data_IF_652572289049
#
_entry.id   IF_652572289049
#
_cell.length_a   1.000
_cell.length_b   1.000
_cell.length_c   1.000
_cell.angle_alpha   90.00
_cell.angle_beta   90.00
_cell.angle_gamma   90.00
#
_symmetry.space_group_name_H-M   'P 1'
#
loop_
_entity.id
_entity.type
_entity.pdbx_description
1 polymer ?
#
# COMPACT_ATOMS: atom_id res chain seq x y z
N UNK A 1 12.86 9.05 7.70
CA UNK A 1 12.76 9.30 6.15
C UNK A 1 10.90 9.10 6.86
N UNK A 2 10.34 9.77 5.81
CA UNK A 2 9.12 9.74 5.43
C UNK A 2 8.07 9.03 4.66
N UNK A 3 7.15 8.67 5.08
CA UNK A 3 6.42 7.68 3.87
C UNK A 3 5.76 8.53 2.89
N UNK A 4 5.95 7.66 1.35
CA UNK A 4 5.56 8.32 1.01
C UNK A 4 3.97 7.67 0.25
N UNK A 5 3.33 8.11 -0.52
CA UNK A 5 2.45 7.78 -1.40
C UNK A 5 3.01 7.88 -3.05
N UNK A 6 3.56 7.13 -4.29
CA UNK A 6 3.80 7.16 -4.85
C UNK A 6 2.83 6.89 -6.05
N UNK A 7 2.49 7.59 -6.73
CA UNK A 7 1.31 7.86 -8.22
C UNK A 7 1.80 6.88 -9.08
N UNK A 8 0.91 5.74 -9.18
CA UNK A 8 1.08 4.52 -10.07
C UNK A 8 0.98 5.08 -11.72
N UNK A 9 1.46 4.27 -12.67
CA UNK A 9 1.43 5.26 -13.77
C UNK A 9 0.74 4.01 -14.48
N UNK A 10 0.22 4.28 -16.31
CA UNK A 10 -0.35 3.75 -16.73
C UNK A 10 -1.42 2.83 -16.53
N UNK A 11 -0.98 1.36 -16.43
CA UNK A 11 -1.98 0.42 -15.69
C UNK A 11 -2.05 0.73 -14.34
N UNK A 12 -1.11 1.34 -13.49
CA UNK A 12 -1.39 1.73 -11.94
C UNK A 12 -1.77 2.91 -11.90
N UNK A 13 -2.64 3.81 -13.48
CA UNK A 13 -2.93 4.88 -13.31
C UNK A 13 -4.26 5.13 -12.40
N UNK A 14 -4.60 5.98 -11.22
CA UNK A 14 -5.26 6.10 -9.79
C UNK A 14 -4.98 5.25 -9.25
N UNK A 15 -3.87 4.76 -8.81
CA UNK A 15 -3.42 3.60 -7.66
C UNK A 15 -2.07 4.63 -6.72
N UNK A 16 -1.35 4.14 -5.84
CA UNK A 16 -0.48 4.36 -5.19
C UNK A 16 0.45 3.63 -4.54
N UNK A 17 1.48 3.51 -4.90
CA UNK A 17 2.65 2.54 -4.05
C UNK A 17 3.04 3.26 -2.40
N UNK A 18 3.04 2.52 -1.68
CA UNK A 18 3.83 2.62 -0.49
C UNK A 18 4.93 2.70 -0.62
N UNK A 19 5.84 3.89 -0.34
CA UNK A 19 7.47 3.56 -0.11
C UNK A 19 8.15 4.66 1.49
N UNK A 20 9.06 3.83 1.29
CA UNK A 20 10.13 4.67 2.85
C UNK A 20 11.35 4.73 1.94
N UNK A 21 11.88 6.15 1.53
CA UNK A 21 13.37 6.02 0.74
C UNK A 21 13.00 5.63 -0.47
N UNK A 22 13.97 4.38 -0.55
CA UNK A 22 13.70 3.93 -1.66
C UNK A 22 13.08 1.74 -1.45
N UNK A 23 12.57 1.87 -0.65
CA UNK A 23 11.66 0.49 -0.30
C UNK A 23 10.66 0.94 -0.62
N UNK A 24 10.06 -0.26 -1.01
CA UNK A 24 8.77 -0.26 -1.80
C UNK A 24 8.19 -1.53 -0.77
N UNK A 25 6.42 -1.07 -0.13
CA UNK A 25 6.01 -2.42 0.84
C UNK A 25 4.65 -2.90 -0.75
N UNK A 26 4.48 -4.36 0.13
CA UNK A 26 3.47 -5.27 -0.66
C UNK A 26 2.66 -5.68 0.84
N UNK A 27 1.57 -5.88 0.09
CA UNK A 27 0.57 -6.48 0.94
C UNK A 27 0.65 -8.16 0.66
N UNK A 28 0.68 -8.51 1.41
CA UNK A 28 0.96 -10.28 1.85
C UNK A 28 -0.20 -10.45 2.52
N UNK A 29 -1.16 -11.54 1.69
CA UNK A 29 -2.24 -11.64 2.31
C UNK A 29 -2.44 -12.72 3.07
N UNK A 30 -2.06 -13.49 3.19
CA UNK A 30 -1.46 -14.67 4.33
C UNK A 30 -1.55 -13.99 5.76
N UNK A 31 -0.97 -12.73 6.10
CA UNK A 31 -0.80 -12.21 7.38
C UNK A 31 -2.17 -11.60 7.69
N UNK A 32 -2.94 -11.97 6.99
CA UNK A 32 -4.13 -10.92 8.06
C UNK A 32 -5.98 -11.72 7.17
N UNK A 33 -6.22 -12.59 8.00
CA UNK A 33 -7.37 -13.57 7.65
C UNK A 33 -8.54 -12.85 6.88
N UNK A 34 -8.68 -11.70 7.03
CA UNK A 34 -9.36 -11.26 6.26
C UNK A 34 -9.54 -10.89 4.85
N UNK A 35 -8.52 -11.47 4.59
CA UNK A 35 -8.17 -10.98 2.78
C UNK A 35 -7.47 -12.84 2.32
N UNK A 36 -7.97 -13.57 3.24
CA UNK A 36 -8.21 -14.96 2.64
C UNK A 36 -8.53 -15.37 1.52
N UNK A 37 -10.02 -14.58 1.46
CA UNK A 37 -10.91 -15.02 0.59
C UNK A 37 -10.48 -13.87 -1.21
N UNK A 38 -9.57 -13.20 -0.57
CA UNK A 38 -9.81 -12.10 -2.00
C UNK A 38 -8.43 -12.29 -3.03
N UNK A 39 -8.93 -12.76 -4.34
CA UNK A 39 -7.85 -12.60 -4.97
C UNK A 39 -6.74 -10.97 -5.53
N UNK A 40 -5.91 -10.97 -6.37
CA UNK A 40 -4.62 -10.04 -6.79
C UNK A 40 -5.58 -9.12 -6.89
N UNK A 41 -6.94 -9.28 -7.71
CA UNK A 41 -7.59 -8.08 -8.43
C UNK A 41 -8.39 -7.50 -7.40
N UNK A 42 -9.02 -8.10 -6.36
CA UNK A 42 -9.87 -7.59 -5.34
C UNK A 42 -8.58 -6.54 -3.82
N UNK A 43 -6.99 -7.59 -4.22
CA UNK A 43 -6.39 -6.11 -3.18
C UNK A 43 -5.64 -5.44 -3.55
N UNK A 44 -6.23 -5.10 -5.12
CA UNK A 44 -5.60 -3.76 -5.87
C UNK A 44 -7.00 -2.52 -5.74
N UNK A 45 -7.83 -3.38 -5.54
CA UNK A 45 -9.26 -2.77 -5.23
C UNK A 45 -9.06 -1.87 -3.49
N UNK A 46 -8.04 -2.56 -2.61
CA UNK A 46 -8.09 -2.03 -1.54
C UNK A 46 -7.53 -0.32 -1.28
N UNK A 47 -8.90 0.48 -0.90
CA UNK A 47 -8.46 1.68 -0.61
C UNK A 47 -7.84 1.52 0.70
N UNK A 48 -6.39 2.77 0.83
CA UNK A 48 -5.94 3.41 1.94
C UNK A 48 -6.16 4.31 2.34
N UNK A 49 -5.99 4.96 3.99
CA UNK A 49 -6.24 5.98 4.97
C UNK A 49 -4.81 6.27 4.93
N UNK A 50 -4.38 7.51 3.79
CA UNK A 50 -3.18 8.38 4.32
C UNK A 50 -3.42 8.81 5.71
N UNK A 51 -4.21 9.06 6.32
CA UNK A 51 -4.32 10.09 7.55
C UNK A 51 -3.71 9.06 9.06
N UNK A 52 -3.87 7.35 8.45
CA UNK A 52 -3.45 6.09 9.43
C UNK A 52 -2.29 6.09 9.14
N UNK A 53 -0.96 6.57 8.08
CA UNK A 53 0.05 6.41 8.49
C UNK A 53 0.47 6.50 9.31
N UNK A 54 1.16 5.63 10.43
CA UNK A 54 2.27 5.55 11.76
C UNK A 54 3.36 5.38 11.42
N UNK A 55 4.49 5.53 12.77
CA UNK A 55 5.82 5.07 12.47
C UNK A 55 6.61 3.43 11.84
N UNK A 56 7.09 3.19 11.39
CA UNK A 56 7.55 1.91 10.81
C UNK A 56 7.45 1.00 12.17
N UNK A 57 6.93 -0.36 11.80
CA UNK A 57 6.87 -1.17 13.02
C UNK A 57 7.92 -2.02 12.66
N UNK A 58 8.74 -2.68 13.28
CA UNK A 58 9.83 -4.01 13.32
C UNK A 58 8.94 -5.33 12.46
N UNK A 59 9.29 -5.79 11.67
CA UNK A 59 8.83 -6.75 10.55
C UNK A 59 9.71 -7.86 10.24
N UNK A 60 10.03 -8.73 10.51
CA UNK A 60 11.30 -9.91 10.35
C UNK A 60 10.58 -10.72 8.86
N UNK A 61 9.85 -10.40 8.34
CA UNK A 61 9.36 -11.54 7.38
C UNK A 61 10.12 -11.34 6.10
N UNK A 62 10.82 -10.86 5.27
CA UNK A 62 11.02 -10.51 4.20
C UNK A 62 12.51 -10.61 4.73
N UNK A 63 13.36 -10.02 5.45
CA UNK A 63 14.73 -9.88 5.79
C UNK A 63 14.78 -9.57 7.38
N UNK A 64 15.71 -10.17 8.21
CA UNK A 64 16.14 -9.59 9.64
C UNK A 64 16.28 -8.18 9.98
N UNK A 65 15.44 -7.37 10.81
CA UNK A 65 15.72 -6.28 10.99
C UNK A 65 14.94 -5.19 9.84
N UNK A 66 13.89 -5.77 9.60
CA UNK A 66 12.72 -5.27 8.08
C UNK A 66 11.88 -4.12 8.95
N UNK A 67 10.95 -3.48 7.98
CA UNK A 67 10.40 -2.35 8.38
C UNK A 67 8.94 -3.04 7.95
N UNK A 68 7.70 -3.04 8.43
CA UNK A 68 6.52 -2.77 8.46
C UNK A 68 5.58 -1.38 8.37
N UNK A 69 5.26 -1.46 7.33
CA UNK A 69 4.05 -0.18 7.37
C UNK A 69 2.40 -0.78 8.15
N UNK A 70 2.22 -0.08 9.02
CA UNK A 70 1.21 -0.14 9.52
C UNK A 70 0.08 0.83 9.23
N UNK A 71 -1.24 0.62 8.54
CA UNK A 71 -1.99 0.93 7.85
C UNK A 71 -3.65 0.84 7.85
N UNK A 72 -4.61 1.96 8.23
CA UNK A 72 -5.90 1.40 7.98
C UNK A 72 -6.47 1.78 6.56
N UNK A 73 -7.33 0.75 6.32
CA UNK A 73 -7.72 0.92 4.97
C UNK A 73 -9.43 0.47 4.88
N UNK A 74 -10.00 0.38 3.82
CA UNK A 74 -11.29 0.03 3.23
C UNK A 74 -11.17 -0.71 2.05
N UNK A 75 -11.91 -2.57 2.83
CA UNK A 75 -12.06 -3.60 2.02
C UNK A 75 -12.68 -3.33 0.22
N UNK A 76 -12.42 -3.76 -0.70
CA UNK A 76 -13.24 -3.62 -1.96
C UNK A 76 -15.06 -3.82 -1.39
N UNK A 77 -15.67 -3.03 -2.37
CA UNK A 77 -16.97 -3.13 -2.39
C UNK A 77 -17.66 -2.38 -0.77
N UNK A 78 -16.56 -1.84 0.19
CA UNK A 78 -17.40 -1.06 1.27
C UNK A 78 -17.48 0.39 1.00
N UNK A 79 -18.63 1.13 1.42
CA UNK A 79 -18.76 2.21 0.66
C UNK A 79 -18.43 3.44 1.42
N UNK A 80 -18.40 4.87 1.04
CA UNK A 80 -18.71 6.25 1.36
C UNK A 80 -18.41 6.51 2.51
N UNK A 81 -18.50 5.27 3.66
CA UNK A 81 -18.09 6.19 5.01
C UNK A 81 -16.66 6.25 5.52
N UNK A 82 -17.16 7.18 6.23
CA UNK A 82 -15.43 7.75 7.09
C UNK A 82 -14.77 6.60 7.72
N UNK A 83 -15.16 5.71 8.39
CA UNK A 83 -14.71 4.76 9.36
C UNK A 83 -14.06 3.75 8.55
N UNK A 84 -12.80 3.37 8.67
CA UNK A 84 -12.40 2.03 7.78
C UNK A 84 -12.60 0.61 8.97
N UNK A 85 -12.39 -0.40 7.70
CA UNK A 85 -13.00 -1.48 8.30
C UNK A 85 -11.82 -2.27 8.06
N UNK A 86 -11.10 -2.46 7.84
CA UNK A 86 -9.89 -3.18 8.15
C UNK A 86 -8.29 -2.48 8.53
N UNK A 87 -7.83 -3.03 9.65
CA UNK A 87 -5.94 -2.45 9.52
C UNK A 87 -5.06 -3.64 8.62
N UNK A 88 -4.09 -2.79 8.03
CA UNK A 88 -3.03 -3.60 6.79
C UNK A 88 -1.53 -3.63 7.93
N UNK A 89 -0.91 -4.51 7.62
CA UNK A 89 0.84 -4.47 7.48
C UNK A 89 1.28 -5.10 6.14
N UNK A 90 1.59 -3.98 5.89
CA UNK A 90 3.01 -4.06 4.49
C UNK A 90 4.05 -4.68 5.04
N UNK A 91 4.56 -5.49 4.23
CA UNK A 91 6.16 -5.80 4.32
C UNK A 91 6.67 -5.07 3.01
N UNK A 92 8.12 -5.16 3.70
CA UNK A 92 8.80 -4.54 2.26
C UNK A 92 8.73 -5.92 1.15
N UNK A 93 9.26 -5.21 -0.24
CA UNK A 93 9.05 -5.98 -1.27
C UNK A 93 10.36 -5.88 -1.24
N UNK A 94 10.27 -7.53 -1.93
CA UNK A 94 10.11 -8.67 -2.25
C UNK A 94 10.04 -9.49 -1.01
N UNK A 95 8.61 -9.11 -0.10
CA UNK A 95 7.53 -10.30 0.06
C UNK A 95 7.62 -11.71 -1.00
N UNK A 96 7.92 -12.97 -0.57
CA UNK A 96 7.73 -14.10 -1.45
C UNK A 96 6.32 -14.11 -1.63
N UNK A 97 5.55 -13.62 -0.57
CA UNK A 97 4.30 -14.10 -0.70
C UNK A 97 3.37 -12.77 -0.87
N UNK A 98 4.02 -11.66 -1.24
CA UNK A 98 3.66 -10.44 -1.68
C UNK A 98 2.79 -10.45 -2.59
N UNK A 99 1.68 -9.97 -2.74
CA UNK A 99 0.15 -9.96 -3.92
C UNK A 99 -0.13 -8.77 -4.47
N UNK A 100 -0.02 -8.01 -3.71
CA UNK A 100 -0.41 -6.73 -4.02
C UNK A 100 1.19 -5.32 -3.22
N UNK A 101 1.25 -4.32 -4.55
CA UNK A 101 1.74 -3.05 -4.46
C UNK A 101 1.14 -2.00 -4.53
N UNK A 102 0.37 -1.69 -5.00
CA UNK A 102 -0.41 -0.75 -5.79
C UNK A 102 -1.94 -0.54 -5.15
N UNK A 103 -2.22 -0.10 -4.54
CA UNK A 103 -3.70 0.38 -3.85
C UNK A 103 -4.25 1.75 -4.08
N UNK A 104 -5.53 1.69 -3.91
CA UNK A 104 -6.39 2.71 -4.09
C UNK A 104 -6.68 3.80 -3.15
N UNK A 105 -6.43 5.22 -3.57
CA UNK A 105 -6.75 6.06 -2.20
C UNK A 105 -8.33 6.42 -2.67
N UNK A 106 -8.62 7.05 -1.53
CA UNK A 106 -10.21 8.05 -1.47
C UNK A 106 -10.00 9.62 -1.80
N UNK A 107 -8.91 9.76 -1.60
CA UNK A 107 -8.16 11.08 -2.17
C UNK A 107 -6.96 11.20 -1.99
N UNK A 108 -6.47 11.63 -3.66
CA UNK A 108 -5.32 11.73 -4.34
C UNK A 108 -4.55 12.74 -3.46
N UNK A 109 -5.12 13.67 -3.10
CA UNK A 109 -4.26 14.98 -2.36
C UNK A 109 -2.80 14.90 -1.58
N UNK A 110 -2.80 13.90 -0.55
CA UNK A 110 -0.98 13.08 -0.23
C UNK A 110 -0.38 12.45 -0.97
N UNK A 111 -1.02 11.73 -2.57
CA UNK A 111 -0.36 11.35 -3.17
C UNK A 111 0.85 12.15 -4.13
N UNK A 112 2.08 11.71 -4.36
CA UNK A 112 3.11 12.04 -5.31
C UNK A 112 3.45 11.83 -6.51
N UNK A 113 4.14 12.37 -7.25
CA UNK A 113 4.54 11.80 -8.32
C UNK A 113 6.08 10.78 -8.32
N UNK A 114 6.07 9.86 -9.40
CA UNK A 114 7.06 9.04 -9.96
C UNK A 114 8.07 10.13 -10.08
N UNK A 115 9.07 9.90 -9.05
CA UNK A 115 10.39 10.74 -9.04
C UNK A 115 11.73 10.24 -10.19
N UNK A 116 11.54 9.12 -10.42
CA UNK A 116 12.62 8.34 -11.45
C UNK A 116 12.11 8.61 -13.01
N UNK A 117 11.14 9.38 -13.01
CA UNK A 117 9.96 9.82 -14.59
C UNK A 117 9.58 11.00 -14.38
N UNK A 118 9.65 11.98 -13.63
CA UNK A 118 9.63 13.45 -12.94
C UNK A 118 10.18 14.07 -14.90
N UNK A 119 11.44 13.50 -15.56
CA UNK A 119 12.10 14.28 -16.22
C UNK A 119 11.70 14.14 -17.47
N UNK A 120 10.36 12.92 -17.76
CA UNK A 120 10.22 12.54 -19.62
C UNK A 120 8.96 12.76 -19.48
N UNK A 121 8.26 14.13 -20.22
CA UNK A 121 7.25 14.18 -21.02
C UNK A 121 6.81 13.30 -22.15
N UNK A 122 5.36 12.98 -22.13
CA UNK A 122 5.17 11.82 -22.99
C UNK A 122 5.49 12.72 -24.51
#
# INVERSE_FOLDING_TARGET
MAWRLVKGRQRQAGRVAVMRGPQVFCLNPAGNAALAQLDGADLGYIALDPSSLAEPVPNDAVRPGGLGCRIRAWMPGMGVGTKTDCELTLTEFADPDGTATYFRLRDFGPAVDDELLAGRAP
#
